data_IF_454304622393
#
_entry.id   IF_454304622393
#
_cell.length_a   1.000
_cell.length_b   1.000
_cell.length_c   1.000
_cell.angle_alpha   90.00
_cell.angle_beta   90.00
_cell.angle_gamma   90.00
#
_symmetry.space_group_name_H-M   'P 1'
#
loop_
_entity.id
_entity.type
_entity.pdbx_description
1 polymer ?
#
# COMPACT_ATOMS: atom_id res chain seq x y z
N UNK A 1 36.90 7.56 -2.37
CA UNK A 1 35.27 8.27 -2.84
C UNK A 1 34.21 7.69 -2.33
N UNK A 2 33.77 7.90 -1.29
CA UNK A 2 31.87 7.32 -0.24
C UNK A 2 31.07 7.60 -2.04
N UNK A 3 30.24 7.06 -2.39
CA UNK A 3 29.14 7.06 -3.20
C UNK A 3 28.29 7.47 -1.86
N UNK A 4 28.11 8.37 -1.88
CA UNK A 4 26.78 9.19 -0.86
C UNK A 4 25.35 7.94 -1.26
N UNK A 5 24.63 7.50 -0.23
CA UNK A 5 24.03 6.73 -0.23
C UNK A 5 22.13 7.41 -0.92
N UNK A 6 22.46 7.82 -1.76
CA UNK A 6 20.78 7.85 -2.04
C UNK A 6 19.94 8.04 -1.32
N UNK A 7 19.50 9.23 -0.88
CA UNK A 7 18.11 8.57 0.32
C UNK A 7 17.25 8.04 -0.40
N UNK A 8 16.58 7.08 0.34
CA UNK A 8 15.55 6.01 -0.04
C UNK A 8 14.21 7.23 -0.37
N UNK A 9 14.34 7.07 -1.74
CA UNK A 9 12.78 7.94 -2.36
C UNK A 9 11.46 7.47 -2.23
N UNK A 10 10.73 8.17 -1.27
CA UNK A 10 9.65 8.24 -0.15
C UNK A 10 8.56 7.81 -0.10
N UNK A 11 8.45 6.53 0.45
CA UNK A 11 7.45 6.19 1.53
C UNK A 11 6.08 6.03 0.63
N UNK A 12 5.97 4.44 0.30
CA UNK A 12 5.00 3.47 -0.15
C UNK A 12 4.02 3.26 1.45
N UNK A 13 2.83 3.69 0.88
CA UNK A 13 1.91 3.76 2.04
C UNK A 13 1.15 2.51 1.61
N UNK A 14 1.01 1.21 2.76
CA UNK A 14 0.42 0.48 2.43
C UNK A 14 -0.70 0.03 3.56
N UNK A 15 -2.12 -0.32 3.08
CA UNK A 15 -3.24 -0.68 4.16
C UNK A 15 -3.74 -1.75 4.09
N UNK A 16 -3.69 -2.73 5.22
CA UNK A 16 -3.82 -3.75 5.67
C UNK A 16 -5.81 -3.58 5.46
N UNK A 17 -6.35 -3.91 5.49
CA UNK A 17 -8.00 -3.97 5.60
C UNK A 17 -8.54 -5.48 5.24
N UNK A 18 -9.71 -5.83 6.05
CA UNK A 18 -10.47 -6.60 5.62
C UNK A 18 -11.38 -6.73 4.04
N UNK A 19 -11.07 -7.62 3.37
CA UNK A 19 -9.95 -8.35 3.05
C UNK A 19 -9.24 -8.28 1.74
N UNK A 20 -8.48 -7.68 2.08
CA UNK A 20 -7.37 -6.54 0.49
C UNK A 20 -6.30 -5.60 1.52
N UNK A 21 -5.68 -5.45 0.47
CA UNK A 21 -4.83 -4.16 -0.08
C UNK A 21 -5.14 -3.47 -0.77
N UNK A 22 -4.68 -2.04 -0.52
CA UNK A 22 -4.60 -1.21 -0.76
C UNK A 22 -3.23 -0.39 -0.93
N UNK A 23 -2.54 -0.11 -2.08
CA UNK A 23 -0.82 0.49 -2.41
C UNK A 23 -0.95 2.08 -2.86
N UNK A 24 -0.76 3.12 -2.09
CA UNK A 24 -0.32 4.10 -2.47
C UNK A 24 1.25 4.22 -2.72
N UNK A 25 1.46 4.86 -3.98
CA UNK A 25 2.43 5.28 -4.49
C UNK A 25 2.84 7.07 -4.14
N UNK A 26 3.68 7.34 -3.35
CA UNK A 26 3.68 8.69 -2.56
C UNK A 26 5.15 9.21 -3.36
N UNK A 27 5.01 9.16 -4.75
CA UNK A 27 5.79 10.09 -5.46
C UNK A 27 5.39 11.15 -6.63
N UNK A 28 4.81 11.99 -5.37
CA UNK A 28 4.61 13.43 -5.78
C UNK A 28 5.55 14.20 -6.12
N UNK A 29 7.06 13.94 -5.54
CA UNK A 29 8.19 14.43 -5.98
C UNK A 29 8.66 14.31 -7.51
N UNK A 30 8.21 12.80 -8.23
CA UNK A 30 8.89 12.44 -9.08
C UNK A 30 7.86 12.47 -10.61
N UNK A 31 8.69 13.52 -11.19
CA UNK A 31 7.80 14.03 -12.42
C UNK A 31 7.80 12.84 -13.61
N UNK A 32 8.68 11.74 -13.82
CA UNK A 32 9.01 10.99 -14.53
C UNK A 32 7.61 9.39 -13.84
N UNK A 33 7.14 9.86 -12.79
CA UNK A 33 6.17 9.04 -12.20
C UNK A 33 4.67 10.01 -12.04
N UNK A 34 4.76 11.32 -13.38
CA UNK A 34 3.42 12.11 -12.93
C UNK A 34 3.34 13.18 -12.02
N UNK A 35 3.92 12.77 -11.07
CA UNK A 35 4.61 14.19 -10.41
C UNK A 35 3.06 14.06 -9.36
N UNK A 36 2.75 12.95 -9.10
CA UNK A 36 1.52 12.98 -8.58
C UNK A 36 1.45 11.69 -7.27
N UNK A 37 0.77 12.04 -6.26
CA UNK A 37 0.36 10.07 -5.33
C UNK A 37 -0.52 9.63 -6.09
N UNK A 38 -0.46 8.14 -6.29
CA UNK A 38 -1.66 7.11 -6.96
C UNK A 38 -1.57 6.23 -6.38
N UNK A 39 -2.57 5.50 -6.48
CA UNK A 39 -3.19 4.41 -5.49
C UNK A 39 -3.45 3.27 -6.61
N UNK A 40 -3.28 2.08 -6.38
CA UNK A 40 -4.13 1.00 -6.39
C UNK A 40 -4.58 0.24 -5.33
N UNK A 41 -6.31 -0.01 -4.86
CA UNK A 41 -7.14 -0.47 -4.47
C UNK A 41 -7.75 -2.08 -5.31
N UNK A 42 -7.16 -2.88 -4.29
CA UNK A 42 -7.84 -4.15 -4.27
C UNK A 42 -8.94 -4.23 -3.58
N UNK A 43 -9.89 -5.51 -3.92
CA UNK A 43 -10.79 -6.17 -3.66
C UNK A 43 -11.08 -7.28 -3.31
N UNK A 44 -11.92 -8.01 -2.85
CA UNK A 44 -11.65 -9.79 -2.52
C UNK A 44 -11.71 -10.50 -4.04
N UNK A 45 -12.34 -9.69 -4.86
CA UNK A 45 -12.62 -10.32 -6.35
C UNK A 45 -11.40 -9.71 -7.32
N UNK A 46 -10.99 -8.29 -6.90
CA UNK A 46 -9.46 -7.87 -7.34
C UNK A 46 -8.22 -7.66 -7.02
N UNK A 47 -7.22 -9.15 -7.11
CA UNK A 47 -6.03 -9.21 -6.47
C UNK A 47 -5.58 -7.81 -6.77
N UNK A 48 -4.82 -6.74 -5.87
CA UNK A 48 -4.10 -5.94 -6.14
C UNK A 48 -2.52 -6.00 -7.06
N UNK A 49 -2.42 -5.14 -7.60
CA UNK A 49 -0.84 -5.17 -8.13
C UNK A 49 0.14 -4.77 -7.39
N UNK A 50 1.17 -4.85 -6.85
CA UNK A 50 2.27 -3.71 -6.10
C UNK A 50 3.49 -3.77 -7.16
N UNK A 51 3.61 -2.48 -7.71
CA UNK A 51 4.85 -2.20 -8.48
C UNK A 51 6.00 -1.58 -7.72
N UNK A 52 7.28 -2.12 -8.21
CA UNK A 52 8.29 -1.78 -7.34
C UNK A 52 9.70 -1.75 -8.78
N UNK A 53 10.32 -0.57 -7.99
CA UNK A 53 11.60 -0.37 -9.33
C UNK A 53 12.57 -0.93 -8.57
N UNK A 54 13.43 -2.19 -9.64
CA UNK A 54 14.61 -2.86 -9.53
C UNK A 54 15.77 -1.65 -9.00
N UNK A 55 16.27 -2.28 -7.92
CA UNK A 55 17.65 -1.59 -7.86
C UNK A 55 17.46 -0.28 -6.74
N UNK A 56 16.21 -0.22 -6.74
CA UNK A 56 15.66 1.10 -5.98
C UNK A 56 15.28 0.74 -4.62
N UNK A 57 16.17 1.60 -3.47
CA UNK A 57 15.49 1.52 -2.08
C UNK A 57 13.95 2.04 -1.50
N UNK A 58 12.99 1.33 -1.51
CA UNK A 58 12.14 1.82 -1.44
C UNK A 58 11.47 2.17 0.46
N UNK A 59 10.71 2.88 0.91
CA UNK A 59 10.56 2.99 2.19
C UNK A 59 9.23 1.98 1.78
N UNK A 60 8.78 1.21 2.77
CA UNK A 60 7.33 0.74 3.31
C UNK A 60 7.09 1.36 4.37
N UNK A 61 5.63 1.64 4.63
CA UNK A 61 5.17 2.06 5.60
C UNK A 61 3.53 1.22 5.58
N UNK A 62 3.51 0.24 6.65
CA UNK A 62 2.55 -0.29 6.90
C UNK A 62 1.34 0.17 7.73
N UNK A 63 0.39 0.14 7.40
CA UNK A 63 -1.02 0.66 7.82
C UNK A 63 -2.54 -0.25 7.89
N UNK A 64 -3.00 -0.64 9.09
CA UNK A 64 -4.01 -1.79 9.40
C UNK A 64 -5.18 -0.36 9.34
N UNK A 65 -6.42 -0.80 8.97
CA UNK A 65 -7.87 0.34 9.17
C UNK A 65 -8.98 -0.89 10.02
N UNK A 66 -8.47 -2.08 10.56
CA UNK A 66 -9.54 -2.63 11.05
C UNK A 66 -8.29 -4.02 12.06
N UNK A 67 -8.11 -4.85 11.72
CA UNK A 67 -7.34 -5.90 12.57
C UNK A 67 -5.72 -5.42 12.29
N UNK A 68 -5.09 -7.02 12.90
CA UNK A 68 -3.82 -7.25 12.34
C UNK A 68 -3.62 -8.24 11.44
N UNK A 69 -3.00 -7.83 10.06
CA UNK A 69 -2.51 -7.73 9.27
C UNK A 69 -0.86 -8.60 9.28
N UNK A 70 -0.63 -9.16 8.15
CA UNK A 70 1.44 -9.06 8.05
C UNK A 70 1.13 -9.42 6.54
N UNK A 71 2.09 -8.48 6.13
CA UNK A 71 2.57 -8.05 4.80
C UNK A 71 3.50 -9.32 4.75
N UNK A 72 3.41 -10.00 3.87
CA UNK A 72 4.47 -11.07 3.41
C UNK A 72 4.87 -11.96 1.94
N UNK A 73 6.01 -11.11 2.00
CA UNK A 73 6.43 -11.79 -0.41
C UNK A 73 7.54 -12.99 -0.04
N UNK A 74 6.84 -14.35 0.31
CA UNK A 74 7.59 -15.40 0.47
C UNK A 74 9.06 -15.39 -0.13
N UNK A 75 9.22 -14.92 -2.02
CA UNK A 75 10.39 -14.60 -2.55
C UNK A 75 11.41 -13.66 -1.71
N UNK A 76 10.73 -12.47 -1.11
CA UNK A 76 11.83 -11.79 -0.05
C UNK A 76 12.34 -12.22 0.95
N UNK A 77 12.07 -13.09 1.63
CA UNK A 77 12.32 -13.75 3.05
C UNK A 77 12.34 -12.76 3.97
N UNK A 78 10.99 -11.92 3.61
CA UNK A 78 10.75 -10.76 4.91
C UNK A 78 8.83 -10.97 4.89
N UNK A 79 8.86 -10.83 6.38
CA UNK A 79 7.49 -10.70 6.64
C UNK A 79 7.57 -9.72 7.94
N UNK A 80 6.32 -8.67 7.92
CA UNK A 80 5.68 -7.88 9.17
C UNK A 80 4.68 -7.41 9.41
N UNK A 81 4.41 -7.68 10.79
CA UNK A 81 2.73 -7.26 10.54
C UNK A 81 2.13 -5.79 10.50
N UNK A 82 1.00 -5.43 9.94
CA UNK A 82 0.11 -4.39 9.47
C UNK A 82 -0.82 -4.50 11.17
N UNK A 83 -0.23 -3.72 12.23
CA UNK A 83 -0.77 -3.85 13.54
C UNK A 83 -2.07 -2.02 13.13
N UNK A 84 -3.15 -1.88 13.77
CA UNK A 84 -3.99 -1.02 13.85
C UNK A 84 -2.92 -0.07 14.84
N UNK A 85 -3.16 1.61 14.69
CA UNK A 85 -2.58 2.64 15.46
C UNK A 85 -1.28 2.31 15.54
N UNK A 86 -0.66 1.39 15.16
CA UNK A 86 1.04 0.83 15.38
C UNK A 86 1.62 1.07 13.77
N UNK A 87 1.94 2.30 13.12
CA UNK A 87 2.41 2.40 11.76
C UNK A 87 3.86 1.74 11.97
N UNK A 88 3.99 0.16 11.50
CA UNK A 88 5.43 -0.58 10.81
C UNK A 88 5.96 0.20 9.58
N UNK A 89 7.49 0.31 9.68
CA UNK A 89 8.21 0.50 8.23
C UNK A 89 9.13 -0.31 7.83
N UNK A 90 9.70 -0.74 7.08
CA UNK A 90 10.93 -1.32 6.05
C UNK A 90 11.42 -0.73 5.10
N UNK A 91 12.83 -0.80 4.92
CA UNK A 91 12.89 -0.19 3.70
C UNK A 91 13.90 -1.59 2.92
N UNK A 92 13.40 -1.67 1.46
CA UNK A 92 13.45 -3.37 0.48
C UNK A 92 14.14 -2.27 -0.28
N UNK A 93 15.57 -2.91 -1.10
CA UNK A 93 15.91 -2.54 -2.49
C UNK A 93 15.57 -4.51 -3.29
N UNK A 94 14.66 -4.31 -4.50
CA UNK A 94 14.51 -4.99 -4.98
C UNK A 94 15.66 -5.74 -6.29
N UNK A 95 16.26 -6.39 -6.22
CA UNK A 95 17.22 -6.98 -7.04
C UNK A 95 16.74 -7.28 -8.12
N UNK A 96 15.22 -8.15 -8.37
CA UNK A 96 15.99 -9.32 -10.07
C UNK A 96 14.08 -9.06 -9.89
N UNK A 97 14.04 -8.35 -11.50
CA UNK A 97 12.90 -8.42 -12.33
C UNK A 97 12.20 -9.63 -12.04
N UNK A 98 10.91 -9.84 -12.06
CA UNK A 98 9.73 -10.67 -11.83
C UNK A 98 8.66 -10.47 -11.24
N UNK A 99 7.57 -11.35 -11.46
CA UNK A 99 6.34 -11.22 -10.52
C UNK A 99 6.65 -12.14 -9.71
N UNK A 100 6.08 -11.72 -8.44
CA UNK A 100 6.00 -12.43 -6.97
C UNK A 100 4.51 -12.52 -6.24
N UNK A 101 4.46 -13.53 -5.50
CA UNK A 101 3.19 -13.59 -4.76
C UNK A 101 3.35 -13.35 -3.37
N UNK A 102 2.02 -12.10 -2.98
CA UNK A 102 2.51 -11.97 -2.23
C UNK A 102 1.26 -12.07 -0.81
N UNK A 103 0.82 -12.06 0.39
CA UNK A 103 0.07 -12.81 0.86
C UNK A 103 -0.33 -12.20 2.30
N UNK A 104 -1.27 -11.81 2.86
CA UNK A 104 -1.65 -11.58 4.46
C UNK A 104 -1.00 -12.92 5.20
N UNK A 105 -0.10 -12.85 5.62
CA UNK A 105 0.54 -13.50 7.16
C UNK A 105 0.29 -13.98 8.15
N UNK A 106 -1.20 -12.87 8.81
CA UNK A 106 -1.72 -13.51 10.03
C UNK A 106 -3.50 -13.22 9.57
N UNK A 107 -4.03 -14.24 10.64
CA UNK A 107 -5.16 -14.63 10.65
C UNK A 107 -6.27 -13.21 11.11
N UNK A 108 -6.63 -12.92 10.17
CA UNK A 108 -7.67 -11.65 9.88
C UNK A 108 -9.04 -11.85 9.27
N UNK A 109 -9.92 -13.25 9.60
CA UNK A 109 -11.35 -13.25 9.74
C UNK A 109 -11.53 -14.14 8.31
N UNK A 110 -12.81 -14.16 7.98
CA UNK A 110 -13.14 -15.51 6.80
C UNK A 110 -12.56 -15.76 5.32
N UNK A 111 -12.06 -14.03 5.15
CA UNK A 111 -11.57 -14.55 4.01
C UNK A 111 -9.94 -13.83 3.87
N UNK A 112 -9.16 -14.38 4.84
CA UNK A 112 -8.00 -14.59 5.29
C UNK A 112 -6.68 -14.88 4.34
N UNK A 113 -6.92 -16.27 3.53
CA UNK A 113 -6.27 -17.18 2.62
C UNK A 113 -6.46 -16.25 1.72
N UNK A 114 -7.58 -15.49 1.22
CA UNK A 114 -7.82 -14.80 -0.43
C UNK A 114 -7.08 -13.52 -0.44
N UNK A 115 -6.68 -12.33 0.71
CA UNK A 115 -6.10 -11.61 1.05
C UNK A 115 -4.81 -11.55 0.68
N UNK A 116 -4.30 -12.24 -0.89
CA UNK A 116 -3.51 -11.90 -1.99
C UNK A 116 -3.22 -10.36 -2.51
N UNK A 117 -1.90 -10.73 -3.27
CA UNK A 117 -1.49 -9.18 -3.66
C UNK A 117 -0.42 -10.13 -4.95
N UNK A 118 0.02 -9.21 -6.06
CA UNK A 118 1.21 -9.54 -7.44
C UNK A 118 2.40 -8.18 -6.50
N UNK A 119 3.37 -8.88 -6.53
CA UNK A 119 4.48 -7.77 -6.48
C UNK A 119 5.27 -7.65 -8.04
N UNK A 120 5.34 -6.77 -8.62
CA UNK A 120 5.41 -7.04 -9.77
C UNK A 120 7.05 -5.91 -10.08
N UNK A 121 7.94 -6.73 -9.64
CA UNK A 121 10.01 -5.96 -9.78
C UNK A 121 9.87 -5.71 -11.59
N UNK A 122 9.86 -4.53 -11.58
CA UNK A 122 10.34 -3.84 -13.33
C UNK A 122 11.50 -2.65 -13.09
N UNK A 123 11.47 -2.20 -14.45
CA UNK A 123 13.00 -1.18 -14.72
C UNK A 123 12.02 0.04 -14.23
N UNK A 124 12.98 0.95 -13.85
CA UNK A 124 12.51 2.35 -13.25
C UNK A 124 11.29 2.92 -14.25
N UNK A 125 11.46 2.34 -15.68
CA UNK A 125 10.91 3.29 -16.89
C UNK A 125 9.63 2.62 -17.03
N UNK A 126 9.14 1.42 -16.71
CA UNK A 126 8.28 0.55 -16.62
C UNK A 126 7.64 1.43 -15.56
N UNK A 127 7.85 1.06 -14.69
CA UNK A 127 7.48 1.24 -13.16
C UNK A 127 7.00 3.52 -13.29
N UNK A 128 7.62 3.88 -13.63
CA UNK A 128 6.88 5.08 -14.33
C UNK A 128 5.93 5.11 -15.19
N UNK A 129 5.72 4.21 -16.17
CA UNK A 129 4.89 3.83 -16.83
C UNK A 129 3.47 4.05 -16.04
N UNK A 130 3.54 2.90 -15.44
CA UNK A 130 2.69 2.34 -14.56
C UNK A 130 1.65 3.46 -13.23
N UNK A 131 2.87 4.10 -12.73
CA UNK A 131 2.03 4.99 -12.18
C UNK A 131 1.38 6.12 -13.21
N UNK A 132 2.13 6.66 -14.18
CA UNK A 132 1.13 7.76 -15.17
C UNK A 132 -0.35 7.09 -15.64
N UNK A 133 0.29 5.62 -16.21
CA UNK A 133 -1.34 4.83 -16.32
C UNK A 133 -2.43 5.01 -14.81
N UNK A 134 -2.23 4.71 -13.86
CA UNK A 134 -2.44 5.05 -12.54
C UNK A 134 -3.50 6.56 -12.60
N UNK A 135 -2.35 7.51 -12.72
CA UNK A 135 -2.66 9.07 -12.93
C UNK A 135 -3.99 9.30 -14.17
N UNK A 136 -3.71 8.17 -15.25
CA UNK A 136 -4.55 8.66 -16.61
C UNK A 136 -5.68 7.93 -16.22
N UNK A 137 -5.97 6.99 -15.14
CA UNK A 137 -6.80 6.27 -14.69
C UNK A 137 -8.02 6.83 -14.17
N UNK A 138 -7.28 8.06 -13.49
CA UNK A 138 -8.28 8.99 -12.28
C UNK A 138 -7.64 8.27 -10.56
N UNK A 139 -6.51 7.24 -10.16
CA UNK A 139 -6.57 6.71 -9.33
C UNK A 139 -5.34 7.43 -8.84
N UNK A 140 -5.46 9.05 -8.13
CA UNK A 140 -4.67 9.67 -7.61
C UNK A 140 -5.11 10.50 -6.43
N UNK A 141 -3.92 10.78 -5.39
CA UNK A 141 -4.34 11.32 -4.30
C UNK A 141 -3.82 9.79 -3.30
N UNK A 142 -3.94 9.72 -1.68
CA UNK A 142 -3.76 8.68 -0.35
C UNK A 142 -5.42 8.22 -0.57
N UNK A 143 -5.18 7.22 -0.72
CA UNK A 143 -6.33 6.66 0.03
C UNK A 143 -5.92 6.11 1.19
N UNK A 144 -6.65 6.95 2.38
CA UNK A 144 -6.68 6.54 4.21
C UNK A 144 -7.26 5.47 4.64
N UNK A 145 -7.17 4.92 5.88
CA UNK A 145 -7.64 3.57 6.20
C UNK A 145 -8.55 4.41 6.60
N UNK A 146 -10.03 4.28 6.42
CA UNK A 146 -10.93 4.48 7.24
C UNK A 146 -11.22 4.11 8.69
N UNK A 147 -10.67 5.37 9.08
CA UNK A 147 -10.95 5.42 10.88
C UNK A 147 -12.79 4.65 11.06
N UNK A 148 -12.38 3.76 11.68
CA UNK A 148 -13.84 3.01 12.14
C UNK A 148 -14.14 3.45 13.34
N UNK A 149 -13.68 4.30 14.28
CA UNK A 149 -13.86 4.84 15.49
C UNK A 149 -14.32 6.27 15.13
N UNK A 150 -14.24 7.07 14.00
CA UNK A 150 -14.77 8.00 13.21
C UNK A 150 -16.15 7.85 12.50
N UNK A 151 -16.64 7.12 12.06
CA UNK A 151 -17.66 6.46 11.42
C UNK A 151 -18.77 6.13 12.26
N UNK A 152 -18.29 5.99 13.74
CA UNK A 152 -19.22 5.91 14.89
C UNK A 152 -19.87 7.33 15.59
N UNK A 153 -19.36 8.61 15.15
CA UNK A 153 -19.38 10.01 16.08
C UNK A 153 -20.43 10.61 15.24
N UNK A 154 -21.06 10.40 14.20
CA UNK A 154 -21.69 11.32 12.89
C UNK A 154 -23.40 11.27 13.20
N UNK A 155 -23.69 9.91 13.94
CA UNK A 155 -25.44 9.56 13.88
C UNK A 155 -25.76 9.85 15.22
N UNK A 156 -26.23 10.99 16.23
CA UNK A 156 -26.67 11.42 17.00
C UNK A 156 -27.07 12.97 16.96
N UNK A 157 -27.56 13.27 16.47
CA UNK A 157 -28.36 14.79 16.49
C UNK A 157 -29.72 14.15 16.28
N UNK A 158 -30.02 14.26 17.56
CA UNK A 158 -31.71 14.61 18.03
C UNK A 158 -31.92 15.60 17.51
N UNK A 159 -32.93 15.42 16.70
CA UNK A 159 -34.01 16.77 16.68
C UNK A 159 -34.58 16.53 17.93
N UNK A 160 -34.59 17.95 18.75
CA UNK A 160 -35.95 17.90 19.89
C UNK A 160 -36.55 18.67 18.71
N UNK A 161 -38.09 17.72 19.11
CA UNK A 161 -39.47 18.15 18.66
C UNK A 161 -39.69 19.47 19.77
N UNK A 162 -39.61 20.44 19.60
CA UNK A 162 -40.62 21.52 20.17
C UNK A 162 -41.95 21.29 20.31
N UNK A 163 -42.53 20.76 21.32
CA UNK A 163 -44.04 21.02 21.69
C UNK A 163 -44.15 22.90 22.32
#
# INVERSE_FOLDING_TARGET
>A
TRKESSAASDVYKRQGQKWSWTFNYMEANNPDAGGVVTHEVGTIEKIPNLYLPVSQSVRFRLKSADVIHSFWVPAFYFKMDVIPGHPNQFDLTPTKIGVYDGKCAELCGTYHANMIFKVHVVSVEDYNKHLQQLKAQGDTGEIKPANSVAALTTTDSHEGEKK
#
